data_IF_921470209437
#
_entry.id   IF_921470209437
#
_cell.length_a   1.000
_cell.length_b   1.000
_cell.length_c   1.000
_cell.angle_alpha   90.00
_cell.angle_beta   90.00
_cell.angle_gamma   90.00
#
_symmetry.space_group_name_H-M   'P 1'
#
loop_
_entity.id
_entity.type
_entity.pdbx_description
1 polymer ?
#
# COMPACT_ATOMS: atom_id res chain seq x y z
N UNK A 1 -2.60 -27.57 23.64
CA UNK A 1 -3.44 -28.18 22.40
C UNK A 1 -2.70 -26.90 21.53
N UNK A 2 -1.17 -26.63 20.87
CA UNK A 2 -0.82 -25.26 20.28
C UNK A 2 -1.92 -25.58 19.26
N UNK A 3 -2.58 -24.49 18.78
CA UNK A 3 -3.58 -23.77 17.87
C UNK A 3 -2.33 -23.16 16.90
N UNK A 4 -1.76 -23.76 15.87
CA UNK A 4 -1.30 -23.20 15.07
C UNK A 4 -2.62 -22.19 13.94
N UNK A 5 -2.43 -21.03 14.28
CA UNK A 5 -2.61 -19.98 13.32
C UNK A 5 -2.19 -19.88 12.54
N UNK A 6 -2.06 -20.76 11.31
CA UNK A 6 -1.85 -20.32 10.26
C UNK A 6 -2.19 -19.12 9.54
N UNK A 7 -0.64 -18.03 10.19
CA UNK A 7 -0.60 -16.61 9.95
C UNK A 7 -0.64 -16.58 8.53
N UNK A 8 -2.10 -15.79 8.33
CA UNK A 8 -2.08 -15.53 6.77
C UNK A 8 -0.69 -14.55 6.22
N UNK A 9 0.00 -15.31 5.40
CA UNK A 9 1.30 -14.86 4.96
C UNK A 9 0.93 -13.90 3.81
N UNK A 10 1.38 -12.57 2.91
CA UNK A 10 1.40 -12.51 2.14
C UNK A 10 2.81 -11.75 1.68
N UNK A 11 3.77 -12.46 1.31
CA UNK A 11 5.18 -12.76 1.14
C UNK A 11 5.63 -10.93 0.86
N UNK A 12 6.43 -10.69 1.93
CA UNK A 12 7.63 -9.51 1.53
C UNK A 12 8.07 -9.40 -0.26
N UNK A 13 8.78 -8.36 -1.05
CA UNK A 13 8.84 -8.06 -1.95
C UNK A 13 10.30 -8.42 -1.51
N UNK A 14 11.22 -9.34 -2.45
CA UNK A 14 12.80 -9.65 -2.52
C UNK A 14 13.61 -8.18 -2.58
N UNK A 15 14.50 -7.57 -1.73
CA UNK A 15 15.30 -6.29 -2.42
C UNK A 15 15.90 -6.64 -3.36
N UNK A 16 16.08 -7.50 -3.83
CA UNK A 16 16.76 -7.85 -5.31
C UNK A 16 16.39 -7.31 -6.31
N UNK A 17 14.55 -7.33 -5.94
CA UNK A 17 14.00 -6.18 -7.03
C UNK A 17 14.05 -4.88 -6.82
N UNK A 18 14.97 -4.25 -6.84
CA UNK A 18 15.28 -2.61 -6.23
C UNK A 18 16.69 -2.83 -7.55
N UNK A 19 16.79 -3.41 -8.50
CA UNK A 19 17.73 -3.38 -9.78
C UNK A 19 16.21 -2.95 -10.40
N UNK A 20 15.69 -2.79 -10.54
CA UNK A 20 14.40 -2.45 -11.19
C UNK A 20 13.40 -1.71 -10.37
N UNK A 21 13.79 -0.12 -10.01
CA UNK A 21 12.78 0.22 -8.75
C UNK A 21 11.72 0.89 -9.53
N UNK A 22 11.16 0.95 -10.95
CA UNK A 22 9.84 0.81 -11.48
C UNK A 22 9.15 -0.45 -11.35
N UNK A 23 9.90 -1.72 -11.75
CA UNK A 23 9.05 -2.81 -11.06
C UNK A 23 8.75 -3.21 -10.20
N UNK A 24 9.95 -2.78 -9.25
CA UNK A 24 9.83 -2.72 -7.72
C UNK A 24 8.76 -2.32 -7.25
N UNK A 25 8.17 -1.34 -7.37
CA UNK A 25 6.56 -0.28 -7.56
C UNK A 25 5.67 -1.04 -7.75
N UNK A 26 5.75 -1.39 -8.87
CA UNK A 26 4.92 -2.05 -9.87
C UNK A 26 3.98 -3.37 -8.99
N UNK A 27 5.29 -4.31 -8.64
CA UNK A 27 5.11 -5.22 -7.47
C UNK A 27 4.68 -5.07 -6.02
N UNK A 28 4.90 -3.74 -5.51
CA UNK A 28 4.59 -3.25 -4.59
C UNK A 28 2.56 -3.22 -4.92
N UNK A 29 2.69 -2.67 -6.23
CA UNK A 29 0.94 -2.32 -6.37
C UNK A 29 0.07 -3.22 -6.29
N UNK A 30 0.85 -4.52 -6.75
CA UNK A 30 0.35 -5.84 -7.59
C UNK A 30 -0.18 -6.67 -5.59
N UNK A 31 0.92 -6.39 -4.80
CA UNK A 31 1.04 -7.09 -3.46
C UNK A 31 -0.07 -6.04 -2.59
N UNK A 32 -0.13 -4.63 -2.90
CA UNK A 32 -0.89 -4.19 -1.82
C UNK A 32 -2.61 -4.64 -2.76
N UNK A 33 -3.04 -4.68 -3.71
CA UNK A 33 -4.16 -5.29 -4.19
C UNK A 33 -4.70 -6.76 -3.77
N UNK A 34 -3.64 -7.37 -3.16
CA UNK A 34 -3.99 -8.85 -2.54
C UNK A 34 -4.37 -8.52 -0.94
N UNK A 35 -3.51 -7.65 -0.59
CA UNK A 35 -3.78 -6.84 1.01
C UNK A 35 -5.33 -6.10 1.29
N UNK A 36 -5.86 -5.57 -0.41
CA UNK A 36 -6.94 -4.59 0.00
C UNK A 36 -8.42 -6.06 0.02
N UNK A 37 -7.94 -7.30 -1.00
CA UNK A 37 -8.85 -8.05 -0.81
C UNK A 37 -9.05 -8.98 0.41
N UNK A 38 -7.96 -8.68 1.09
CA UNK A 38 -7.93 -9.66 3.03
C UNK A 38 -8.50 -8.09 3.76
N UNK A 39 -8.28 -7.23 3.36
CA UNK A 39 -8.67 -6.05 4.45
C UNK A 39 -10.34 -5.94 3.48
N UNK A 40 -10.96 -6.53 3.19
CA UNK A 40 -12.43 -6.81 3.01
C UNK A 40 -13.24 -7.93 3.12
N UNK A 41 -12.15 -9.14 3.04
CA UNK A 41 -12.40 -10.33 3.98
C UNK A 41 -12.57 -10.24 5.45
N UNK A 42 -11.96 -9.26 5.81
CA UNK A 42 -11.80 -8.54 7.65
C UNK A 42 -13.09 -8.02 7.43
N UNK A 43 -13.67 -7.24 6.85
CA UNK A 43 -14.66 -6.07 7.01
C UNK A 43 -15.86 -6.64 6.70
N UNK A 44 -16.27 -7.86 6.17
CA UNK A 44 -17.07 -8.44 5.95
C UNK A 44 -17.78 -9.28 6.56
N UNK A 45 -16.72 -10.26 7.21
CA UNK A 45 -15.93 -10.99 8.63
C UNK A 45 -15.31 -10.77 9.84
N UNK A 46 -15.50 -9.89 10.83
CA UNK A 46 -14.28 -9.61 11.48
C UNK A 46 -14.34 -9.92 12.31
N UNK A 47 -15.17 -11.68 12.88
CA UNK A 47 -15.39 -12.05 13.84
C UNK A 47 -14.67 -13.49 13.39
N UNK A 48 -14.48 -13.96 12.21
CA UNK A 48 -14.02 -15.14 11.59
C UNK A 48 -12.60 -15.32 12.42
N UNK A 49 -12.83 -16.77 12.42
CA UNK A 49 -11.11 -17.24 12.83
C UNK A 49 -9.99 -16.64 12.38
N UNK A 50 -10.19 -16.55 11.04
CA UNK A 50 -8.99 -15.92 10.18
C UNK A 50 -8.76 -14.77 10.44
N UNK A 51 -9.61 -13.97 10.71
CA UNK A 51 -9.98 -12.44 10.55
C UNK A 51 -8.68 -11.69 11.59
N UNK A 52 -8.36 -12.27 12.89
CA UNK A 52 -7.78 -12.32 14.11
C UNK A 52 -5.86 -11.91 13.09
N UNK A 53 -5.57 -12.90 12.55
CA UNK A 53 -4.51 -13.29 11.75
C UNK A 53 -4.45 -12.18 10.52
N UNK A 54 -5.35 -12.18 9.75
CA UNK A 54 -5.03 -11.32 8.34
C UNK A 54 -4.98 -9.70 9.32
N UNK A 55 -5.98 -8.94 10.37
CA UNK A 55 -5.84 -7.98 10.73
C UNK A 55 -4.74 -7.87 11.54
N UNK A 56 -3.78 -7.81 11.54
CA UNK A 56 -2.32 -8.15 12.07
C UNK A 56 -1.68 -8.37 10.79
N UNK A 57 -1.12 -8.80 10.44
CA UNK A 57 -0.77 -8.34 8.70
C UNK A 57 -1.38 -7.12 8.37
N UNK A 58 -2.39 -6.55 7.92
CA UNK A 58 -2.89 -5.84 7.67
C UNK A 58 -2.63 -4.29 8.62
N UNK A 59 -2.39 -4.59 9.97
CA UNK A 59 -1.66 -3.34 10.46
C UNK A 59 -0.18 -2.91 10.59
N UNK A 60 0.26 -3.95 10.02
CA UNK A 60 1.70 -4.30 10.23
C UNK A 60 1.49 -3.48 8.46
N UNK A 61 0.91 -4.04 7.14
CA UNK A 61 1.15 -3.24 6.07
C UNK A 61 1.40 -1.34 6.31
N UNK A 62 -0.33 -1.00 6.94
CA UNK A 62 -1.12 -0.10 7.12
C UNK A 62 0.22 1.13 8.12
N UNK A 63 0.70 0.20 8.91
CA UNK A 63 1.71 1.31 9.71
C UNK A 63 3.49 0.93 9.10
N UNK A 64 3.84 0.26 8.93
CA UNK A 64 5.08 0.24 8.54
C UNK A 64 5.59 0.71 6.59
N UNK A 65 4.53 -0.28 5.77
CA UNK A 65 4.96 -0.46 4.75
C UNK A 65 4.31 0.64 3.56
N UNK A 66 3.13 0.32 3.80
CA UNK A 66 2.59 1.78 3.01
C UNK A 66 3.30 2.99 3.22
N UNK A 67 3.35 3.34 4.55
CA UNK A 67 4.37 5.08 4.54
C UNK A 67 5.08 4.72 3.63
N UNK A 68 6.24 3.70 3.65
CA UNK A 68 7.57 3.66 2.93
C UNK A 68 7.64 3.51 1.79
N UNK A 69 6.27 3.08 0.64
CA UNK A 69 6.14 3.22 -0.20
C UNK A 69 5.44 4.55 -0.53
N UNK A 70 4.91 5.26 -0.14
CA UNK A 70 4.39 6.61 -0.12
C UNK A 70 5.46 7.63 0.16
N UNK A 71 6.52 7.29 0.83
CA UNK A 71 7.49 8.39 0.41
C UNK A 71 8.55 7.76 -0.27
N UNK A 72 8.58 6.76 -0.94
CA UNK A 72 9.13 6.63 -2.26
C UNK A 72 8.84 7.11 -3.58
N UNK A 73 7.18 7.28 -3.63
CA UNK A 73 6.68 7.83 -4.60
C UNK A 73 6.89 9.34 -4.97
N UNK A 74 6.14 9.54 -3.46
CA UNK A 74 6.08 11.37 -2.90
C UNK A 74 7.93 12.12 -2.96
N UNK A 75 8.55 11.56 -1.92
CA UNK A 75 9.78 11.94 -2.29
C UNK A 75 11.02 11.92 -3.15
N UNK A 76 10.81 10.54 -3.83
CA UNK A 76 11.91 10.34 -4.84
C UNK A 76 11.35 10.42 -5.82
N UNK A 77 10.30 9.36 -6.26
CA UNK A 77 10.08 9.48 -7.82
C UNK A 77 8.95 10.24 -8.37
N UNK A 78 7.87 11.15 -8.05
CA UNK A 78 7.16 11.69 -8.57
C UNK A 78 7.92 13.26 -8.67
N UNK A 79 8.94 13.71 -8.04
CA UNK A 79 10.01 14.95 -8.27
C UNK A 79 10.56 14.80 -9.64
N UNK A 80 11.18 13.51 -10.14
CA UNK A 80 11.85 13.19 -11.45
C UNK A 80 11.11 12.97 -12.20
N UNK A 81 9.72 12.62 -11.74
CA UNK A 81 8.62 13.21 -13.10
C UNK A 81 7.34 14.16 -13.41
N UNK A 82 8.28 15.08 -12.51
CA UNK A 82 7.15 16.69 -12.15
C UNK A 82 7.34 17.33 -13.43
N UNK A 83 8.15 17.62 -14.48
CA UNK A 83 8.52 18.48 -15.38
C UNK A 83 8.06 17.99 -16.86
N UNK A 84 7.36 16.51 -16.39
CA UNK A 84 6.92 15.84 -17.70
C UNK A 84 5.50 15.37 -17.56
N UNK A 85 4.77 16.01 -16.24
CA UNK A 85 3.47 15.21 -15.92
C UNK A 85 2.55 16.69 -16.72
N UNK A 86 2.61 16.61 -18.05
CA UNK A 86 1.10 17.94 -18.12
C UNK A 86 -0.02 17.67 -18.02
N UNK A 87 -0.44 16.58 -17.40
CA UNK A 87 -1.42 15.85 -17.15
C UNK A 87 -1.87 16.77 -15.58
N UNK A 88 -1.16 16.63 -14.70
CA UNK A 88 -1.16 17.19 -13.56
C UNK A 88 -1.85 16.10 -12.36
N UNK A 89 -1.63 15.14 -12.52
CA UNK A 89 -1.96 13.42 -12.07
C UNK A 89 -1.13 13.64 -10.96
N UNK A 90 0.08 13.97 -11.01
CA UNK A 90 1.02 13.52 -9.40
C UNK A 90 0.10 14.61 -8.19
N UNK A 91 -0.45 15.60 -8.56
CA UNK A 91 -1.24 16.26 -7.74
C UNK A 91 -2.33 15.84 -7.21
N UNK A 92 -3.37 15.34 -8.04
CA UNK A 92 -4.35 14.45 -7.56
C UNK A 92 -3.67 12.99 -6.99
N UNK A 93 -2.49 12.50 -7.28
CA UNK A 93 -2.21 10.98 -6.19
C UNK A 93 -1.66 11.84 -4.67
N UNK A 94 -0.98 13.10 -5.03
CA UNK A 94 -0.57 13.24 -3.42
C UNK A 94 -1.72 13.74 -2.57
N UNK A 95 -2.72 14.10 -3.22
CA UNK A 95 -4.15 14.77 -2.37
C UNK A 95 -4.59 13.40 -1.80
N UNK A 96 -4.81 12.82 -3.03
CA UNK A 96 -5.47 11.39 -2.32
C UNK A 96 -4.72 10.93 -1.14
N UNK A 97 -3.03 10.52 -0.84
CA UNK A 97 -2.47 10.13 -0.12
C UNK A 97 -2.63 10.98 1.29
N UNK A 98 -2.64 12.49 1.06
CA UNK A 98 -3.63 13.24 2.44
C UNK A 98 -4.92 13.08 2.60
N UNK A 99 -5.81 13.14 1.16
CA UNK A 99 -7.23 12.13 1.99
C UNK A 99 -7.03 10.78 2.83
N UNK A 100 -6.33 9.95 2.08
CA UNK A 100 -6.13 8.61 3.10
C UNK A 100 -5.99 8.55 4.17
N UNK A 101 -5.50 9.97 4.70
CA UNK A 101 -5.02 9.24 6.22
C UNK A 101 -5.89 9.31 6.97
N UNK A 102 -7.05 10.09 7.12
CA UNK A 102 -8.05 10.11 8.06
C UNK A 102 -8.91 8.71 7.70
N UNK A 103 -9.35 8.32 6.78
CA UNK A 103 -9.59 6.46 6.43
C UNK A 103 -8.47 5.96 6.92
N UNK A 104 -7.95 5.49 6.58
CA UNK A 104 -6.96 5.06 7.03
C UNK A 104 -6.35 5.09 8.93
N UNK A 105 -6.50 5.64 9.79
CA UNK A 105 -6.90 5.85 10.91
C UNK A 105 -8.07 5.00 11.40
N UNK A 106 -9.48 5.48 10.81
CA UNK A 106 -10.72 4.91 11.46
C UNK A 106 -10.22 3.08 11.13
N UNK A 107 -10.14 2.63 9.71
CA UNK A 107 -9.88 1.44 9.17
C UNK A 107 -8.43 1.07 10.37
N UNK A 108 -7.49 1.31 10.67
CA UNK A 108 -6.58 0.95 11.50
C UNK A 108 -7.87 0.74 13.31
N UNK A 109 -8.64 1.29 13.55
CA UNK A 109 -8.99 1.42 15.29
C UNK A 109 -10.07 -0.41 14.70
N UNK A 110 -10.54 -0.28 13.71
CA UNK A 110 -11.43 -1.49 13.93
C UNK A 110 -10.51 -2.71 13.98
N UNK A 111 -9.40 -2.68 12.87
CA UNK A 111 -8.42 -3.87 12.58
C UNK A 111 -7.83 -4.19 14.05
N UNK A 112 -7.84 -3.15 14.79
CA UNK A 112 -6.84 -3.28 16.34
C UNK A 112 -7.70 -4.01 17.00
N UNK A 113 -9.18 -3.86 17.38
CA UNK A 113 -10.52 -4.43 17.68
C UNK A 113 -10.40 -6.50 17.12
N UNK A 114 -10.30 -6.14 15.99
CA UNK A 114 -10.32 -7.22 15.16
C UNK A 114 -9.14 -8.41 15.46
N UNK A 115 -7.51 -7.72 15.62
CA UNK A 115 -6.73 -8.55 15.81
C UNK A 115 -6.72 -8.97 17.35
N UNK A 116 -7.16 -8.44 18.35
CA UNK A 116 -7.53 -8.81 19.77
C UNK A 116 -8.82 -9.59 19.88
N UNK A 117 -9.49 -9.84 18.69
CA UNK A 117 -10.40 -10.82 18.64
C UNK A 117 -11.71 -10.31 19.32
N UNK A 118 -12.36 -9.02 19.14
CA UNK A 118 -13.03 -8.45 19.53
C UNK A 118 -14.07 -7.51 18.33
N UNK A 119 -15.35 -7.38 18.58
CA UNK A 119 -16.34 -6.70 17.39
C UNK A 119 -15.47 -5.47 17.07
N UNK A 120 -15.62 -4.92 16.21
CA UNK A 120 -14.78 -3.67 15.07
C UNK A 120 -15.97 -2.60 15.61
N UNK A 121 -15.57 -1.28 15.59
CA UNK A 121 -16.88 -0.60 15.36
C UNK A 121 -17.96 -0.80 14.19
N UNK A 122 -18.97 -0.45 14.53
CA UNK A 122 -20.19 -0.41 13.46
C UNK A 122 -19.48 0.14 12.18
N UNK A 123 -19.37 1.58 12.35
CA UNK A 123 -18.75 1.96 11.20
C UNK A 123 -17.29 1.26 10.14
N UNK A 124 -16.63 0.18 11.07
CA UNK A 124 -15.42 -0.04 10.17
C UNK A 124 -15.52 -0.84 9.12
N UNK A 125 -16.84 -1.41 8.73
CA UNK A 125 -16.93 -1.74 7.55
C UNK A 125 -16.84 -1.38 6.32
N UNK A 126 -17.97 -0.24 6.91
CA UNK A 126 -17.72 0.99 5.58
C UNK A 126 -16.53 1.49 5.38
N UNK A 127 -15.85 2.10 6.31
CA UNK A 127 -14.71 2.74 6.40
C UNK A 127 -13.23 1.58 5.06
N UNK A 128 -13.44 0.06 5.87
CA UNK A 128 -12.77 -0.32 5.24
C UNK A 128 -13.16 -0.85 3.81
N UNK A 129 -13.91 -0.52 3.46
CA UNK A 129 -13.94 -1.16 2.41
C UNK A 129 -14.56 0.25 1.32
N UNK A 130 -14.66 1.20 1.60
CA UNK A 130 -14.61 2.44 0.90
C UNK A 130 -12.91 2.96 0.60
N UNK A 131 -12.16 2.54 1.79
CA UNK A 131 -10.61 2.71 1.43
C UNK A 131 -10.26 1.78 0.79
N UNK A 132 -10.61 0.34 0.49
CA UNK A 132 -10.29 -0.36 -0.26
C UNK A 132 -10.78 -0.38 -1.84
N UNK A 133 -11.74 0.40 -2.16
CA UNK A 133 -12.16 0.77 -3.35
C UNK A 133 -11.10 1.95 -3.97
N UNK A 134 -11.22 3.05 -3.02
CA UNK A 134 -9.95 4.31 -3.08
C UNK A 134 -8.63 3.74 -3.41
N UNK A 135 -7.98 2.59 -2.90
CA UNK A 135 -7.29 2.64 -2.56
C UNK A 135 -6.68 1.86 -3.92
N UNK A 136 -7.91 1.11 -4.50
CA UNK A 136 -7.66 0.12 -5.37
C UNK A 136 -7.78 1.32 -6.92
N UNK A 137 -8.34 2.53 -6.85
CA UNK A 137 -8.18 2.88 -8.40
C UNK A 137 -7.01 4.25 -8.05
N UNK A 138 -6.87 4.36 -6.98
CA UNK A 138 -5.04 5.12 -6.80
C UNK A 138 -4.06 4.51 -7.99
N UNK A 139 -3.80 2.87 -7.31
CA UNK A 139 -2.99 2.01 -7.43
C UNK A 139 -3.26 2.23 -9.19
N UNK A 140 -4.45 1.74 -9.77
CA UNK A 140 -4.72 1.72 -11.42
C UNK A 140 -4.10 3.14 -11.89
N UNK A 141 -4.26 3.89 -11.26
CA UNK A 141 -4.03 5.19 -11.57
C UNK A 141 -2.30 5.53 -12.34
N UNK A 142 -1.78 4.86 -10.81
CA UNK A 142 -0.50 4.87 -11.27
C UNK A 142 0.20 4.14 -12.00
N UNK A 143 -0.43 2.60 -11.69
CA UNK A 143 0.30 1.60 -13.31
C UNK A 143 -0.48 2.54 -14.76
N UNK A 144 -1.27 2.82 -14.80
CA UNK A 144 -1.55 3.24 -15.96
C UNK A 144 -1.54 4.65 -16.78
N UNK A 145 -0.95 5.41 -15.66
CA UNK A 145 -0.19 6.71 -15.69
C UNK A 145 1.29 7.24 -15.59
N UNK A 146 1.50 6.42 -14.04
CA UNK A 146 2.81 7.06 -13.52
C UNK A 146 4.10 6.24 -13.93
N UNK A 147 3.72 4.67 -14.05
CA UNK A 147 4.66 3.65 -14.16
C UNK A 147 4.78 4.19 -15.89
N UNK A 148 4.40 3.69 -16.40
CA UNK A 148 4.45 4.33 -18.23
C UNK A 148 5.04 5.64 -18.18
N UNK A 149 5.03 6.45 -17.44
CA UNK A 149 5.79 8.37 -17.51
C UNK A 149 7.19 7.94 -17.01
N UNK A 150 7.51 7.12 -15.96
CA UNK A 150 8.44 6.91 -15.28
C UNK A 150 9.42 5.63 -16.49
N UNK A 151 8.98 4.72 -17.25
CA UNK A 151 9.79 4.21 -17.96
C UNK A 151 9.88 5.13 -19.38
N UNK A 152 9.50 5.96 -19.42
CA UNK A 152 9.74 6.50 -21.07
C UNK A 152 10.65 7.94 -20.58
N UNK A 153 10.33 8.52 -19.17
CA UNK A 153 11.43 9.86 -19.37
C UNK A 153 12.81 9.40 -18.69
N UNK A 154 12.48 8.68 -17.15
CA UNK A 154 14.12 8.31 -16.19
C UNK A 154 15.45 7.68 -16.97
N UNK A 155 16.09 8.40 -16.86
CA UNK A 155 17.29 7.79 -17.51
C UNK A 155 17.98 6.87 -16.21
N UNK A 156 18.95 5.86 -17.07
CA UNK A 156 19.21 4.77 -16.16
C UNK A 156 19.96 5.61 -15.00
N UNK A 157 20.66 6.36 -15.20
CA UNK A 157 21.57 6.86 -13.97
C UNK A 157 20.50 7.69 -13.19
N UNK A 158 18.98 8.06 -13.54
CA UNK A 158 18.16 8.57 -12.82
C UNK A 158 17.69 6.94 -11.80
N UNK A 159 17.01 5.93 -12.50
CA UNK A 159 16.76 4.49 -11.87
C UNK A 159 17.39 4.20 -11.32
N UNK A 160 18.85 4.42 -11.27
CA UNK A 160 20.11 4.42 -10.02
C UNK A 160 19.90 4.49 -8.69
N UNK A 161 19.45 6.42 -9.07
CA UNK A 161 19.61 6.94 -7.35
C UNK A 161 18.51 6.82 -6.62
N UNK A 162 17.40 6.47 -8.13
CA UNK A 162 16.06 5.95 -7.09
C UNK A 162 15.88 4.79 -6.97
N UNK A 163 16.80 3.53 -6.82
CA UNK A 163 16.82 2.22 -6.11
C UNK A 163 17.90 2.49 -5.32
N UNK A 164 18.59 3.23 -5.42
CA UNK A 164 19.64 3.54 -3.87
C UNK A 164 18.91 4.14 -3.09
N UNK A 165 17.80 5.13 -3.24
CA UNK A 165 17.28 6.53 -2.19
C UNK A 165 16.16 5.10 -1.51
N UNK A 166 15.36 4.44 -2.56
CA UNK A 166 14.22 3.25 -2.33
C UNK A 166 15.05 2.23 -0.95
N UNK A 167 16.41 1.51 -1.42
CA UNK A 167 16.96 0.50 -0.94
C UNK A 167 17.49 1.44 0.99
N UNK A 168 18.04 2.46 1.01
CA UNK A 168 18.23 3.46 2.16
C UNK A 168 17.14 3.02 3.31
N UNK A 169 15.52 3.45 2.51
CA UNK A 169 14.59 3.38 3.39
C UNK A 169 14.56 2.24 4.09
N UNK A 170 14.95 1.16 3.63
CA UNK A 170 14.57 -0.15 3.75
C UNK A 170 15.79 -0.86 4.77
N UNK A 171 16.86 0.11 4.90
CA UNK A 171 17.99 -0.48 5.88
C UNK A 171 17.81 -0.30 6.96
#
# INVERSE_FOLDING_TARGET
MASDVVTARVAPLQAALLDDPVAFLSAEHARQTVLLAHLERVARAPLARAARGLAAMLLRWLTTELPVHIEDEERSLYPLLAAHDASGVLRTLQAQHRENQRAIRAVMAGLHRTAAGDAPEPAFAAAALAFATGHRRHLALEEAVVTPLARRVLTPHALAALADEMARRRS
#
